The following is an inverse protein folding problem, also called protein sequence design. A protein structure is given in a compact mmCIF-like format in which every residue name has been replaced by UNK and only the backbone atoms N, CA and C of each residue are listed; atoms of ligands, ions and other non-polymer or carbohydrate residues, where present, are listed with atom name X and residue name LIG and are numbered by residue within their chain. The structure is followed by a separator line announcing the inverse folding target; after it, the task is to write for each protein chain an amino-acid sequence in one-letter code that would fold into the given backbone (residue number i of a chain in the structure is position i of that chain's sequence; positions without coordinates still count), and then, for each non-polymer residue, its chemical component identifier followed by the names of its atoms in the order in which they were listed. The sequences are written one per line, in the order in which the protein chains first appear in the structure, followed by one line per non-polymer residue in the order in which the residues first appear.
data_IF_189504436695
#
_entry.id   IF_189504436695
#
_cell.length_a   1.000
_cell.length_b   1.000
_cell.length_c   1.000
_cell.angle_alpha   90.00
_cell.angle_beta   90.00
_cell.angle_gamma   90.00
#
_symmetry.space_group_name_H-M   'P 1'
#
loop_
_entity.id
_entity.type
_entity.pdbx_description
1 polymer ?
#
# COMPACT_ATOMS: atom_id res chain seq x y z
N UNK A 1 33.30 46.10 -29.32
CA UNK A 1 34.30 46.28 -29.22
C UNK A 1 35.12 44.75 -29.72
N UNK A 2 35.56 43.95 -30.43
CA UNK A 2 36.23 42.83 -30.50
C UNK A 2 36.43 41.47 -30.03
N UNK A 3 35.91 40.24 -30.89
CA UNK A 3 36.59 39.74 -31.87
C UNK A 3 37.70 39.42 -31.32
N UNK A 4 38.14 37.55 -31.05
CA UNK A 4 38.81 36.55 -31.28
C UNK A 4 38.76 35.18 -30.96
N UNK A 5 38.81 34.41 -31.50
CA UNK A 5 38.81 33.92 -33.13
C UNK A 5 40.28 32.59 -33.22
N UNK A 6 39.50 31.48 -33.14
CA UNK A 6 40.12 29.79 -33.35
C UNK A 6 41.43 29.42 -32.90
N UNK A 7 41.04 27.85 -32.89
CA UNK A 7 42.29 27.20 -33.46
C UNK A 7 41.59 25.45 -33.42
N UNK A 8 41.64 25.56 -34.40
CA UNK A 8 41.44 23.98 -34.85
C UNK A 8 42.87 23.16 -35.18
N UNK A 9 42.41 22.04 -34.65
CA UNK A 9 43.46 20.89 -34.78
C UNK A 9 43.20 19.54 -34.67
N UNK A 10 43.50 19.49 -35.94
CA UNK A 10 42.94 17.87 -36.88
C UNK A 10 44.31 17.49 -36.73
N UNK A 11 44.31 15.30 -36.03
CA UNK A 11 45.53 14.31 -37.07
C UNK A 11 44.75 13.04 -36.63
N UNK A 12 44.01 12.36 -36.81
CA UNK A 12 44.38 11.69 -38.23
C UNK A 12 44.87 9.97 -37.64
N UNK A 13 44.57 8.97 -38.07
CA UNK A 13 44.16 7.77 -38.70
C UNK A 13 45.70 6.80 -38.41
N UNK A 14 45.44 5.60 -38.18
CA UNK A 14 46.31 4.63 -38.60
C UNK A 14 45.40 3.44 -38.76
N UNK A 15 45.00 2.78 -39.38
CA UNK A 15 44.17 1.10 -39.40
C UNK A 15 45.44 0.31 -39.60
N UNK A 16 44.98 -1.14 -39.17
CA UNK A 16 45.44 -2.46 -39.33
C UNK A 16 44.83 -3.41 -39.02
N UNK A 17 44.99 -3.84 -40.44
CA UNK A 17 43.92 -5.52 -40.26
C UNK A 17 44.60 -6.50 -40.42
N UNK A 18 44.38 -7.69 -39.95
CA UNK A 18 44.63 -9.03 -40.71
C UNK A 18 43.89 -9.88 -39.65
N UNK A 19 42.56 -11.08 -40.44
CA UNK A 19 42.89 -12.24 -41.48
C UNK A 19 43.69 -13.23 -40.88
N UNK A 20 42.76 -14.32 -41.10
CA UNK A 20 42.61 -15.83 -40.89
C UNK A 20 42.02 -16.70 -40.36
N UNK A 21 40.63 -16.99 -41.02
CA UNK A 21 40.42 -18.18 -42.13
C UNK A 21 40.73 -19.49 -41.65
N UNK A 22 39.80 -20.31 -41.53
CA UNK A 22 39.42 -21.66 -41.79
C UNK A 22 39.56 -23.05 -41.15
N UNK A 23 38.32 -23.68 -40.83
CA UNK A 23 38.05 -24.78 -41.06
C UNK A 23 36.84 -26.07 -40.84
N UNK A 24 36.49 -26.50 -41.87
CA UNK A 24 35.27 -27.18 -42.10
C UNK A 24 36.26 -28.43 -42.15
N UNK A 25 35.23 -29.30 -41.41
CA UNK A 25 35.01 -30.59 -42.18
C UNK A 25 34.02 -31.59 -41.01
N UNK A 26 33.12 -31.90 -41.23
CA UNK A 26 31.81 -33.03 -41.74
C UNK A 26 32.04 -34.46 -41.04
N UNK A 27 30.81 -34.23 -40.23
CA UNK A 27 30.06 -35.82 -40.33
C UNK A 27 30.74 -37.19 -39.81
N UNK A 28 29.82 -37.81 -39.15
CA UNK A 28 29.70 -38.90 -39.31
C UNK A 28 27.70 -38.97 -38.08
N UNK A 29 27.04 -40.25 -38.37
CA UNK A 29 26.23 -40.52 -37.62
C UNK A 29 26.39 -41.66 -36.95
N UNK A 30 25.63 -41.55 -35.40
CA UNK A 30 25.56 -42.55 -34.72
C UNK A 30 24.78 -42.36 -33.50
N UNK A 31 23.47 -42.95 -33.38
CA UNK A 31 22.63 -43.10 -32.00
C UNK A 31 23.03 -43.29 -31.15
N UNK A 32 22.42 -42.94 -29.76
CA UNK A 32 22.18 -43.45 -29.03
C UNK A 32 21.51 -42.53 -27.85
N UNK A 33 20.14 -43.17 -27.55
CA UNK A 33 19.67 -42.68 -26.52
C UNK A 33 19.76 -42.12 -24.88
N UNK A 34 19.89 -41.03 -24.91
CA UNK A 34 20.40 -40.72 -23.51
C UNK A 34 19.67 -39.74 -23.39
N UNK A 35 18.81 -40.26 -22.02
CA UNK A 35 18.14 -39.40 -21.50
C UNK A 35 18.54 -37.91 -20.41
N UNK A 36 18.13 -36.88 -21.27
CA UNK A 36 18.70 -35.11 -20.42
C UNK A 36 17.51 -35.26 -19.39
N UNK A 37 18.74 -34.97 -18.10
CA UNK A 37 17.70 -34.59 -16.88
C UNK A 37 17.61 -33.42 -17.12
N UNK A 38 16.01 -33.21 -16.65
CA UNK A 38 15.57 -31.81 -16.06
C UNK A 38 16.13 -30.70 -17.06
N UNK A 39 15.32 -30.51 -17.30
CA UNK A 39 15.16 -28.89 -18.26
C UNK A 39 14.71 -28.52 -16.67
N UNK A 40 15.36 -27.51 -16.16
CA UNK A 40 14.80 -26.67 -15.19
C UNK A 40 14.12 -25.56 -15.83
N UNK A 41 12.68 -25.42 -15.78
CA UNK A 41 12.04 -24.41 -16.18
C UNK A 41 12.44 -22.95 -14.99
N UNK A 42 13.19 -22.28 -16.41
CA UNK A 42 13.32 -21.24 -16.70
C UNK A 42 11.91 -20.22 -15.77
N UNK A 43 11.79 -19.88 -14.34
CA UNK A 43 10.75 -18.94 -14.40
C UNK A 43 10.82 -17.71 -15.11
N UNK A 44 10.26 -17.37 -16.12
CA UNK A 44 10.46 -16.77 -16.96
C UNK A 44 9.20 -15.15 -16.12
N UNK A 45 9.95 -14.56 -15.54
CA UNK A 45 9.13 -13.40 -14.92
C UNK A 45 9.32 -12.28 -15.43
N UNK A 46 9.06 -12.16 -16.25
CA UNK A 46 9.32 -10.31 -17.22
C UNK A 46 7.84 -10.91 -17.28
N UNK A 47 6.78 -9.66 -16.79
CA UNK A 47 5.50 -9.75 -17.27
C UNK A 47 5.23 -8.96 -19.32
N UNK A 48 4.56 -9.45 -19.69
CA UNK A 48 4.21 -9.10 -20.68
C UNK A 48 3.74 -7.40 -21.06
N UNK A 49 4.94 -6.70 -21.65
CA UNK A 49 4.66 -5.05 -21.44
C UNK A 49 3.31 -4.48 -22.04
N UNK A 50 2.76 -5.79 -22.53
CA UNK A 50 1.57 -5.31 -23.57
C UNK A 50 0.38 -6.11 -22.25
N UNK A 51 0.52 -6.15 -21.13
CA UNK A 51 -0.87 -7.13 -20.29
C UNK A 51 -2.31 -6.00 -20.38
N UNK A 52 -2.89 -6.40 -20.88
CA UNK A 52 -4.49 -5.80 -20.93
C UNK A 52 -4.41 -4.49 -22.39
N UNK A 53 -3.46 -4.59 -22.84
CA UNK A 53 -3.87 -3.30 -24.11
C UNK A 53 -4.66 -3.48 -24.99
N UNK A 54 -5.32 -4.39 -25.25
CA UNK A 54 -6.25 -4.73 -25.98
C UNK A 54 -7.75 -4.57 -25.47
N UNK A 55 -7.76 -4.78 -23.67
CA UNK A 55 -8.69 -4.86 -23.01
C UNK A 55 -9.97 -3.49 -23.04
N UNK A 56 -11.14 -3.64 -23.32
CA UNK A 56 -12.16 -2.84 -23.06
C UNK A 56 -13.14 -3.30 -21.91
N UNK A 57 -13.05 -2.12 -20.77
CA UNK A 57 -14.11 -2.39 -19.64
C UNK A 57 -14.33 -1.05 -18.90
N UNK A 58 -15.85 -0.71 -18.57
CA UNK A 58 -15.91 -0.06 -16.81
C UNK A 58 -15.93 -0.24 -15.67
N UNK A 59 -14.91 -0.21 -15.05
CA UNK A 59 -15.13 -1.15 -13.77
C UNK A 59 -15.47 -0.44 -13.03
N UNK A 60 -16.19 -0.52 -11.57
CA UNK A 60 -16.49 0.30 -10.82
C UNK A 60 -16.12 0.14 -9.61
N UNK A 61 -15.21 0.98 -8.84
CA UNK A 61 -14.96 0.06 -7.34
C UNK A 61 -15.34 1.15 -6.34
N UNK A 62 -15.47 0.73 -5.31
CA UNK A 62 -15.68 1.65 -3.71
C UNK A 62 -15.07 0.70 -2.56
N UNK A 63 -14.70 1.76 -1.63
CA UNK A 63 -14.11 1.32 -0.34
C UNK A 63 -13.12 2.70 0.60
N UNK A 64 -11.91 1.99 0.77
CA UNK A 64 -10.42 2.56 1.56
C UNK A 64 -10.29 4.16 0.90
N UNK A 65 -10.26 5.18 2.16
CA UNK A 65 -9.91 6.34 1.63
C UNK A 65 -8.22 6.02 1.84
N UNK A 66 -7.70 5.38 2.45
CA UNK A 66 -6.17 4.86 2.94
C UNK A 66 -5.51 4.92 1.31
N UNK A 67 -5.72 4.11 0.43
CA UNK A 67 -5.35 3.81 -1.28
C UNK A 67 -5.66 4.51 -2.00
N UNK A 68 -7.22 5.85 -1.70
CA UNK A 68 -7.48 6.35 -2.71
C UNK A 68 -6.21 7.57 -3.68
N UNK A 69 -4.94 8.19 -2.89
CA UNK A 69 -4.52 8.46 -3.69
C UNK A 69 -3.62 7.61 -5.32
N UNK A 70 -3.27 6.83 -4.43
CA UNK A 70 -2.53 6.07 -5.45
C UNK A 70 -3.02 5.06 -6.50
N UNK A 71 -4.66 4.84 -5.73
CA UNK A 71 -5.49 4.39 -6.81
C UNK A 71 -5.81 4.75 -8.12
N UNK A 72 -6.31 6.02 -7.93
CA UNK A 72 -6.20 7.66 -8.34
C UNK A 72 -5.32 7.32 -9.56
N UNK A 73 -4.28 7.90 -9.02
CA UNK A 73 -3.26 7.96 -10.04
C UNK A 73 -2.75 6.38 -10.78
N UNK A 74 -2.94 5.48 -9.99
CA UNK A 74 -2.78 4.13 -11.14
C UNK A 74 -3.76 4.44 -12.01
N UNK A 75 -5.05 4.11 -11.69
CA UNK A 75 -6.25 4.15 -12.94
C UNK A 75 -6.43 5.13 -14.13
N UNK A 76 -5.05 6.33 -13.75
CA UNK A 76 -5.18 7.43 -14.79
C UNK A 76 -3.75 6.81 -15.64
N UNK A 77 -2.73 6.49 -15.05
CA UNK A 77 -1.83 5.85 -15.91
C UNK A 77 -2.28 5.05 -16.53
N UNK A 78 -2.51 3.60 -15.78
CA UNK A 78 -3.11 2.02 -16.80
C UNK A 78 -4.05 2.46 -17.98
N UNK A 79 -5.10 3.42 -17.95
CA UNK A 79 -5.96 4.08 -18.65
C UNK A 79 -5.14 4.79 -19.83
N UNK A 80 -3.79 5.59 -19.65
CA UNK A 80 -3.25 6.82 -20.71
C UNK A 80 -1.86 5.63 -21.26
N UNK A 81 -1.75 4.88 -20.57
CA UNK A 81 -0.55 3.99 -21.14
C UNK A 81 -0.65 2.75 -21.22
N UNK A 82 -1.42 2.17 -21.11
CA UNK A 82 -1.28 1.08 -21.25
C UNK A 82 -2.60 -0.05 -21.85
N UNK A 83 -4.28 0.57 -20.85
CA UNK A 83 -5.10 -0.07 -21.63
C UNK A 83 -6.30 0.83 -22.00
N UNK A 84 -6.31 1.45 -22.97
CA UNK A 84 -7.20 3.04 -23.38
C UNK A 84 -8.32 2.48 -23.00
N UNK A 85 -8.49 1.17 -23.31
CA UNK A 85 -10.06 0.79 -23.51
C UNK A 85 -10.30 0.58 -21.76
N UNK A 86 -9.91 0.71 -20.81
CA UNK A 86 -10.03 0.30 -19.50
C UNK A 86 -10.60 1.33 -18.82
N UNK A 87 -11.76 2.08 -18.62
CA UNK A 87 -11.96 3.03 -17.52
C UNK A 87 -12.20 2.14 -16.08
N UNK A 88 -11.81 2.69 -15.12
CA UNK A 88 -11.79 2.16 -13.56
C UNK A 88 -12.23 3.42 -12.69
N UNK A 89 -13.55 3.80 -12.27
CA UNK A 89 -14.43 4.45 -11.13
C UNK A 89 -14.29 3.84 -9.96
N UNK A 90 -13.89 4.71 -9.09
CA UNK A 90 -14.15 4.21 -7.62
C UNK A 90 -13.99 5.67 -6.86
N UNK A 91 -14.65 4.69 -5.81
CA UNK A 91 -15.63 6.26 -4.63
C UNK A 91 -14.94 5.80 -3.32
N UNK A 92 -14.23 6.65 -2.92
CA UNK A 92 -13.27 6.48 -1.74
C UNK A 92 -14.73 6.95 -0.45
N UNK A 93 -15.08 5.75 -0.14
CA UNK A 93 -16.42 5.68 0.89
C UNK A 93 -15.73 5.62 2.00
N UNK A 94 -15.04 4.64 2.18
CA UNK A 94 -13.92 3.96 3.94
C UNK A 94 -14.33 2.29 3.51
N UNK A 95 -13.36 1.85 3.90
CA UNK A 95 -13.29 0.66 3.82
C UNK A 95 -14.60 0.08 4.32
N UNK A 96 -16.15 -0.01 5.43
CA UNK A 96 -16.74 -0.06 5.65
C UNK A 96 -17.72 -0.11 4.03
N UNK A 97 -17.74 0.79 3.62
CA UNK A 97 -18.83 1.28 2.50
C UNK A 97 -18.42 -0.11 1.40
N UNK A 98 -16.84 -0.04 1.38
CA UNK A 98 -16.58 -1.22 0.33
C UNK A 98 -16.80 -2.22 0.53
N UNK A 99 -16.60 -2.85 1.25
CA UNK A 99 -16.65 -3.94 2.08
C UNK A 99 -18.52 -4.46 1.41
N UNK A 100 -19.16 -3.28 2.37
CA UNK A 100 -20.93 -3.72 2.10
C UNK A 100 -21.20 -3.63 0.41
N UNK A 101 -20.77 -2.53 -0.48
CA UNK A 101 -21.19 -2.54 -1.97
C UNK A 101 -20.52 -3.95 -2.64
N UNK A 102 -19.07 -4.34 -2.34
CA UNK A 102 -18.30 -5.29 -3.03
C UNK A 102 -19.57 -6.47 -2.42
N UNK A 103 -20.25 -6.90 -0.53
CA UNK A 103 -20.79 -8.34 -0.47
C UNK A 103 -21.98 -7.54 -1.37
N UNK A 104 -22.60 -6.82 -1.57
CA UNK A 104 -23.70 -6.49 -2.54
C UNK A 104 -23.81 -6.75 -3.77
N UNK A 105 -22.63 -7.35 -4.43
CA UNK A 105 -22.19 -6.97 -5.74
C UNK A 105 -22.48 -5.72 -6.65
N UNK A 106 -22.70 -4.37 -6.20
CA UNK A 106 -22.69 -3.70 -6.85
C UNK A 106 -21.77 -2.74 -7.00
N UNK A 107 -20.19 -3.28 -7.36
CA UNK A 107 -19.15 -2.72 -7.51
C UNK A 107 -18.64 -4.12 -8.45
N UNK A 108 -17.32 -3.65 -9.22
CA UNK A 108 -16.93 -5.12 -9.45
C UNK A 108 -15.89 -5.26 -8.66
N UNK A 109 -15.37 -4.23 -7.92
CA UNK A 109 -14.23 -4.60 -6.73
C UNK A 109 -14.76 -3.93 -5.34
N UNK A 110 -14.17 -4.49 -4.71
CA UNK A 110 -14.21 -3.99 -3.00
C UNK A 110 -12.77 -2.63 -2.58
N UNK A 111 -12.72 -2.13 -1.96
CA UNK A 111 -11.26 -1.91 -1.39
C UNK A 111 -11.27 -1.89 0.26
N UNK A 112 -10.25 -1.98 1.38
CA UNK A 112 -9.97 -2.20 2.75
C UNK A 112 -8.88 -2.46 3.19
N UNK A 113 -8.22 -1.62 3.91
CA UNK A 113 -7.34 -1.69 5.11
C UNK A 113 -7.48 -2.25 5.85
N UNK A 114 -9.10 -3.16 6.36
CA UNK A 114 -9.07 -4.06 7.27
C UNK A 114 -9.49 -5.56 6.56
N UNK A 115 -8.81 -6.38 7.07
CA UNK A 115 -9.46 -7.53 5.97
C UNK A 115 -10.79 -7.60 6.46
N UNK A 116 -11.15 -8.53 5.34
CA UNK A 116 -12.84 -9.19 5.82
C UNK A 116 -12.93 -9.81 7.05
N UNK A 117 -13.75 -9.61 8.11
CA UNK A 117 -13.87 -10.67 9.30
C UNK A 117 -14.64 -12.20 8.95
N UNK A 118 -14.20 -12.63 9.51
CA UNK A 118 -15.29 -13.76 9.02
C UNK A 118 -16.59 -14.01 8.83
N UNK A 119 -17.46 -13.10 9.80
CA UNK A 119 -18.90 -12.85 9.34
C UNK A 119 -19.42 -12.19 7.65
N UNK A 120 -17.87 -10.99 7.96
CA UNK A 120 -18.07 -10.57 6.29
C UNK A 120 -17.56 -11.47 4.87
N UNK A 121 -17.02 -12.26 5.34
CA UNK A 121 -16.37 -13.66 4.22
C UNK A 121 -17.78 -14.45 4.30
N UNK A 122 -18.34 -14.88 5.16
CA UNK A 122 -19.69 -15.63 5.07
C UNK A 122 -20.92 -15.11 4.00
N UNK A 123 -20.82 -13.75 4.34
CA UNK A 123 -21.86 -13.14 3.36
C UNK A 123 -21.18 -13.13 1.76
N UNK A 124 -19.80 -13.12 1.67
CA UNK A 124 -19.01 -13.59 0.21
C UNK A 124 -18.07 -14.22 -0.10
N UNK A 125 -18.22 -15.23 0.45
CA UNK A 125 -18.14 -16.50 0.46
C UNK A 125 -16.56 -16.42 -0.90
N UNK A 126 -16.87 -16.35 -1.52
CA UNK A 126 -15.95 -16.05 -2.61
C UNK A 126 -15.32 -15.05 -2.81
N UNK A 127 -15.17 -14.21 -1.93
CA UNK A 127 -13.95 -13.23 -1.80
C UNK A 127 -12.76 -13.74 -2.16
N UNK A 128 -11.96 -12.60 -2.33
CA UNK A 128 -10.76 -12.98 -2.37
C UNK A 128 -10.03 -11.55 -2.01
N UNK A 129 -8.85 -11.45 -0.89
CA UNK A 129 -8.01 -10.34 -0.57
C UNK A 129 -7.19 -10.15 -1.83
N UNK A 130 -6.79 -9.28 -2.25
CA UNK A 130 -5.61 -8.84 -3.07
C UNK A 130 -4.45 -7.54 -2.53
N UNK A 131 -3.64 -7.59 -2.11
CA UNK A 131 -2.71 -6.95 -1.82
C UNK A 131 -2.18 -6.06 -2.65
N UNK A 132 -2.28 -4.63 -2.46
CA UNK A 132 -1.75 -3.61 -3.43
C UNK A 132 -0.70 -3.00 -3.32
N UNK A 133 -0.47 -2.25 -2.08
CA UNK A 133 0.50 -1.49 -1.23
C UNK A 133 0.45 -1.48 0.54
N UNK A 134 1.35 -1.17 0.52
CA UNK A 134 1.91 -1.08 2.15
C UNK A 134 1.85 0.60 2.17
N UNK A 135 0.94 1.11 3.51
CA UNK A 135 1.16 2.38 3.96
C UNK A 135 1.02 2.68 5.45
N UNK A 136 1.26 3.85 6.22
CA UNK A 136 1.94 4.38 7.59
C UNK A 136 0.95 4.89 7.80
N UNK A 137 -0.01 4.35 8.86
CA UNK A 137 -0.94 5.49 9.85
C UNK A 137 -0.01 6.44 10.48
N UNK A 138 -0.15 7.25 10.21
CA UNK A 138 0.65 8.74 11.03
C UNK A 138 0.04 9.24 12.47
N UNK A 139 0.66 9.68 13.24
CA UNK A 139 -0.58 10.21 13.96
C UNK A 139 0.28 11.84 14.31
N UNK A 140 -0.39 12.64 12.88
CA UNK A 140 -0.54 13.86 12.32
C UNK A 140 -1.10 14.99 14.11
N UNK A 141 -0.45 15.88 13.58
CA UNK A 141 -0.87 17.25 14.93
C UNK A 141 -0.75 18.29 14.38
N UNK A 142 -1.42 19.38 14.95
CA UNK A 142 -0.91 21.06 14.81
C UNK A 142 -0.80 21.51 16.13
N UNK A 143 0.41 21.45 15.86
CA UNK A 143 1.42 22.07 17.16
C UNK A 143 2.04 23.38 17.05
N UNK A 144 1.31 24.63 17.19
CA UNK A 144 2.79 25.67 16.81
C UNK A 144 4.14 25.57 17.01
N UNK A 145 5.14 25.49 16.71
CA UNK A 145 6.54 25.34 17.11
C UNK A 145 7.23 24.22 17.60
N UNK A 146 6.29 23.27 17.63
CA UNK A 146 6.61 21.85 17.90
C UNK A 146 7.09 21.09 16.46
N UNK A 147 7.80 20.14 16.46
CA UNK A 147 8.49 19.36 15.54
C UNK A 147 9.39 18.42 16.19
N UNK A 148 9.17 17.24 15.50
CA UNK A 148 9.80 16.05 15.84
C UNK A 148 9.02 14.99 17.17
N UNK A 149 7.80 15.32 17.39
CA UNK A 149 6.99 14.88 18.57
C UNK A 149 7.39 13.13 18.20
N UNK A 150 7.46 12.50 19.71
CA UNK A 150 7.81 11.53 20.10
C UNK A 150 6.55 10.62 20.51
N UNK A 151 5.60 9.84 20.12
CA UNK A 151 4.62 8.79 21.38
C UNK A 151 4.91 7.90 21.35
N UNK A 152 4.62 7.00 22.62
CA UNK A 152 4.41 5.78 22.24
C UNK A 152 3.11 5.36 22.96
N UNK A 153 2.83 3.74 22.11
CA UNK A 153 1.40 3.55 22.05
C UNK A 153 0.20 3.66 23.17
N UNK A 154 1.12 4.08 24.20
CA UNK A 154 -0.31 3.69 25.47
C UNK A 154 -0.01 5.49 25.81
N UNK A 155 0.42 6.14 25.72
CA UNK A 155 0.11 7.35 25.69
C UNK A 155 -0.37 7.64 24.43
N UNK A 156 -0.69 7.03 23.02
CA UNK A 156 -1.58 7.46 21.96
C UNK A 156 -3.19 7.25 22.92
N UNK A 157 -3.64 5.99 23.26
CA UNK A 157 -4.23 5.61 23.65
C UNK A 157 -5.01 5.95 24.88
N UNK A 158 -4.63 6.36 25.72
CA UNK A 158 -4.99 7.56 26.60
C UNK A 158 -5.55 8.99 26.55
N UNK A 159 -4.84 9.32 25.43
CA UNK A 159 -5.19 10.77 24.85
C UNK A 159 -6.54 10.35 24.02
N UNK A 160 -6.95 9.16 23.13
CA UNK A 160 -7.59 9.29 22.58
C UNK A 160 -9.09 8.69 23.71
N UNK A 161 -8.63 8.00 24.81
CA UNK A 161 -9.76 7.28 25.41
C UNK A 161 -9.88 9.14 26.70
N UNK A 162 -9.46 10.29 26.30
CA UNK A 162 -8.96 11.67 27.56
C UNK A 162 -8.93 11.50 28.49
N UNK A 163 -8.27 10.00 29.02
CA UNK A 163 -7.13 10.48 30.47
C UNK A 163 -5.97 11.61 30.18
N UNK A 164 -5.22 11.48 29.15
CA UNK A 164 -4.33 12.61 29.06
C UNK A 164 -5.17 13.66 27.73
N UNK A 165 -5.41 14.94 28.46
CA UNK A 165 -5.87 15.75 28.13
C UNK A 165 -5.25 17.17 27.87
N UNK A 166 -3.84 17.26 28.36
CA UNK A 166 -2.99 18.46 28.10
C UNK A 166 -1.39 17.99 27.02
N UNK A 167 -0.88 18.94 26.72
CA UNK A 167 0.69 18.85 25.45
C UNK A 167 1.50 18.46 26.38
N UNK A 168 1.00 19.57 27.56
CA UNK A 168 2.49 19.17 28.19
C UNK A 168 2.10 18.32 29.68
N UNK A 169 1.47 17.19 29.70
CA UNK A 169 1.35 15.95 30.19
C UNK A 169 2.84 15.05 30.82
N UNK A 170 2.52 14.84 31.83
CA UNK A 170 4.08 14.29 31.92
C UNK A 170 4.64 13.31 31.33
N UNK A 171 3.68 12.41 30.92
CA UNK A 171 3.57 11.25 30.09
C UNK A 171 4.04 11.75 28.58
N UNK A 172 3.48 12.79 27.86
CA UNK A 172 4.00 13.03 26.70
C UNK A 172 5.63 14.14 27.00
N UNK A 173 5.60 14.98 28.18
CA UNK A 173 6.59 15.69 27.88
C UNK A 173 8.23 14.65 28.34
N UNK A 174 8.08 13.78 29.39
CA UNK A 174 9.09 12.61 29.24
C UNK A 174 9.36 12.23 28.39
N UNK A 175 8.41 11.73 27.04
CA UNK A 175 9.04 11.59 25.94
C UNK A 175 9.96 12.14 25.04
N UNK A 176 9.90 13.63 25.50
CA UNK A 176 9.58 14.67 24.59
C UNK A 176 10.62 15.58 25.06
N UNK A 177 11.78 15.01 25.79
CA UNK A 177 12.69 16.12 26.39
C UNK A 177 13.25 17.20 25.65
N UNK A 178 13.46 18.16 26.11
CA UNK A 178 14.33 19.87 25.59
C UNK A 178 12.74 19.94 24.57
N UNK A 179 11.67 19.65 24.14
CA UNK A 179 10.75 20.07 23.42
C UNK A 179 9.97 20.80 24.48
N UNK A 180 9.21 22.26 24.20
CA UNK A 180 8.64 22.82 24.59
C UNK A 180 7.29 22.99 24.08
N UNK A 181 6.10 21.82 25.39
CA UNK A 181 4.83 21.49 25.04
C UNK A 181 4.14 22.91 25.30
N UNK A 182 3.22 23.09 24.97
CA UNK A 182 2.18 24.09 25.13
C UNK A 182 1.26 23.19 26.48
N UNK A 183 1.11 24.62 27.26
CA UNK A 183 0.09 23.90 28.30
C UNK A 183 -1.89 23.13 27.90
N UNK A 184 -1.62 23.52 26.84
CA UNK A 184 -3.02 23.51 25.97
C UNK A 184 -3.91 22.04 26.04
N UNK A 185 -5.21 22.01 25.74
CA UNK A 185 -5.83 20.85 25.60
C UNK A 185 -5.73 20.48 24.18
N UNK A 186 -5.79 18.78 24.02
CA UNK A 186 -5.19 18.15 23.11
C UNK A 186 -6.65 18.17 22.69
N UNK A 187 -6.55 18.77 21.11
CA UNK A 187 -8.01 18.37 20.61
C UNK A 187 -8.22 17.12 19.52
N UNK A 188 -8.63 16.11 19.75
CA UNK A 188 -9.06 14.99 19.04
C UNK A 188 -9.27 15.11 18.37
N UNK A 189 -8.71 14.09 16.80
CA UNK A 189 -9.37 13.68 15.77
C UNK A 189 -9.89 12.80 15.37
N UNK A 190 -10.95 11.93 14.79
CA UNK A 190 -11.00 10.56 14.32
C UNK A 190 -11.90 10.48 12.79
N UNK A 191 -12.03 9.40 12.61
CA UNK A 191 -13.09 8.75 11.76
C UNK A 191 -14.31 8.62 12.06
N UNK A 192 -15.17 9.59 11.38
CA UNK A 192 -16.56 9.07 11.32
C UNK A 192 -17.37 8.40 11.12
N UNK A 193 -16.58 7.59 9.51
CA UNK A 193 -16.90 6.76 9.03
C UNK A 193 -16.52 5.40 9.26
N UNK A 194 -17.14 4.13 9.00
CA UNK A 194 -16.64 2.62 8.79
C UNK A 194 -15.02 2.71 8.44
N UNK A 195 -13.66 2.71 8.79
CA UNK A 195 -12.43 2.75 8.43
C UNK A 195 -11.73 2.21 8.42
N UNK A 196 -10.72 0.97 7.32
CA UNK A 196 -9.85 0.64 7.57
C UNK A 196 -8.97 1.21 8.23
N UNK A 197 -8.32 2.67 7.95
CA UNK A 197 -7.62 3.31 8.62
C UNK A 197 -7.38 2.73 10.01
N UNK A 198 -8.68 3.60 10.74
CA UNK A 198 -9.71 3.38 11.83
C UNK A 198 -8.92 1.77 12.39
N UNK A 199 -9.40 1.00 11.56
CA UNK A 199 -9.51 -0.54 12.17
C UNK A 199 -7.50 -0.76 12.79
N UNK A 200 -6.77 -0.04 11.24
CA UNK A 200 -5.24 -0.40 11.87
C UNK A 200 -4.65 0.23 12.95
N UNK A 201 -5.39 1.37 13.00
CA UNK A 201 -4.81 2.22 14.24
C UNK A 201 -5.64 1.69 16.17
N UNK A 202 -6.71 1.26 15.90
CA UNK A 202 -7.37 0.34 16.97
C UNK A 202 -7.03 -0.65 16.80
N UNK A 203 -6.33 -1.48 16.42
CA UNK A 203 -5.76 -2.56 16.30
C UNK A 203 -4.30 -2.66 16.43
N UNK A 204 -3.30 -1.68 16.38
CA UNK A 204 -2.19 -1.19 17.24
C UNK A 204 -2.34 -0.65 18.40
N UNK A 205 -3.44 0.19 18.65
CA UNK A 205 -3.52 0.59 20.31
C UNK A 205 -4.10 -0.77 21.11
N UNK A 206 -4.70 -1.93 20.88
CA UNK A 206 -5.56 -2.86 21.15
C UNK A 206 -3.80 -3.61 21.74
N UNK A 207 -2.84 -3.73 20.69
CA UNK A 207 -1.56 -4.40 21.04
C UNK A 207 -0.87 -3.60 22.04
N UNK A 208 -0.75 -2.48 22.26
CA UNK A 208 0.40 -1.14 22.49
C UNK A 208 -0.52 -1.17 24.12
N UNK A 209 -1.46 -0.82 24.31
CA UNK A 209 -2.34 -0.54 25.80
C UNK A 209 -3.35 -1.40 26.09
N UNK A 210 -3.03 -1.88 27.47
CA UNK A 210 -4.29 -2.77 28.23
C UNK A 210 -5.29 -1.97 28.46
N UNK A 211 -5.29 -0.99 28.93
CA UNK A 211 -6.69 0.10 28.94
C UNK A 211 -7.76 0.27 27.68
N UNK A 212 -6.66 0.89 26.45
CA UNK A 212 -7.47 0.68 25.73
C UNK A 212 -8.15 -0.80 25.23
N UNK A 213 -7.39 -1.86 25.24
CA UNK A 213 -8.05 -2.84 24.56
C UNK A 213 -9.01 -3.49 25.58
N UNK A 214 -9.21 -2.80 26.71
CA UNK A 214 -10.65 -3.37 27.53
C UNK A 214 -11.42 -2.35 27.26
N UNK A 215 -11.78 -1.21 26.92
CA UNK A 215 -12.42 -0.03 26.64
C UNK A 215 -12.98 0.13 25.35
N UNK A 216 -12.09 0.02 24.39
CA UNK A 216 -12.53 -0.13 22.74
C UNK A 216 -12.35 -1.21 22.37
N UNK A 217 -11.15 -1.89 22.14
CA UNK A 217 -10.41 -2.74 21.33
C UNK A 217 -10.26 -2.49 20.16
N UNK A 218 -10.11 -3.57 19.38
CA UNK A 218 -10.07 -3.40 17.33
C UNK A 218 -11.26 -3.30 16.83
N UNK A 219 -11.57 -1.76 15.88
CA UNK A 219 -12.56 -1.77 15.56
C UNK A 219 -12.31 -0.85 14.36
N UNK A 220 -13.47 -1.18 13.24
CA UNK A 220 -13.24 -0.07 11.89
C UNK A 220 -14.55 1.30 12.52
N UNK A 221 -15.64 1.17 13.57
CA UNK A 221 -16.43 2.30 13.98
C UNK A 221 -16.50 2.19 15.10
N UNK A 222 -15.73 2.35 16.28
CA UNK A 222 -15.34 2.51 17.72
C UNK A 222 -16.33 3.37 18.20
N UNK A 223 -17.20 3.36 19.34
CA UNK A 223 -17.69 4.84 19.77
C UNK A 223 -16.35 5.30 20.17
N UNK A 224 -16.53 6.98 20.01
CA UNK A 224 -14.64 7.24 20.18
C UNK A 224 -14.76 7.82 21.39
N UNK A 225 -14.38 8.03 22.73
CA UNK A 225 -14.56 8.54 24.09
C UNK A 225 -14.88 10.37 23.89
N UNK A 226 -13.77 10.77 23.18
CA UNK A 226 -13.47 12.55 22.91
C UNK A 226 -12.85 12.70 21.82
N UNK A 227 -13.50 13.68 21.05
CA UNK A 227 -12.96 14.50 19.68
C UNK A 227 -14.23 14.50 19.27
N UNK A 228 -13.58 15.22 17.98
CA UNK A 228 -14.63 15.46 16.59
C UNK A 228 -14.09 14.44 15.75
N UNK A 229 -15.32 13.72 14.65
CA UNK A 229 -15.27 13.54 13.69
C UNK A 229 -14.99 13.92 12.39
N UNK A 230 -13.81 13.13 11.68
CA UNK A 230 -14.06 13.66 10.30
C UNK A 230 -14.03 12.38 9.14
N UNK A 231 -15.00 12.58 8.03
CA UNK A 231 -15.11 11.71 7.08
C UNK A 231 -13.70 11.55 6.36
N UNK A 232 -13.50 10.17 5.86
CA UNK A 232 -12.01 9.95 5.42
C UNK A 232 -11.15 10.73 5.73
N UNK A 233 -9.57 10.08 5.10
CA UNK A 233 -8.42 10.57 5.77
C UNK A 233 -8.64 12.22 5.40
N UNK A 234 -9.39 12.66 3.83
CA UNK A 234 -9.45 13.98 4.07
C UNK A 234 -10.17 14.57 5.02
N UNK A 235 -10.75 14.15 5.51
CA UNK A 235 -11.94 15.20 6.89
C UNK A 235 -10.62 14.39 7.77
N UNK A 236 -10.31 14.18 7.97
CA UNK A 236 -9.47 14.10 9.61
C UNK A 236 -8.35 15.08 9.55
N UNK A 237 -7.63 15.19 7.84
CA UNK A 237 -6.61 16.18 7.71
C UNK A 237 -7.10 17.27 7.98
N UNK A 238 -8.28 17.46 7.21
CA UNK A 238 -8.70 19.05 7.12
C UNK A 238 -9.00 19.58 8.98
N UNK A 239 -10.07 18.56 9.63
CA UNK A 239 -9.75 18.92 11.42
C UNK A 239 -9.02 19.40 11.42
N UNK A 240 -7.21 18.37 11.83
CA UNK A 240 -6.56 18.55 12.26
C UNK A 240 -5.62 19.96 11.71
N UNK A 241 -5.71 20.38 10.31
CA UNK A 241 -5.05 21.38 9.69
C UNK A 241 -6.15 22.66 10.05
N UNK A 242 -7.31 22.23 10.25
CA UNK A 242 -8.04 23.83 10.93
C UNK A 242 -8.11 23.98 12.66
N UNK A 243 -7.59 22.90 13.29
CA UNK A 243 -8.09 23.07 14.76
C UNK A 243 -6.98 23.18 15.00
N UNK A 244 -6.13 24.33 15.96
CA UNK A 244 -4.96 24.34 16.98
C UNK A 244 -5.19 23.28 17.72
N UNK A 245 -3.75 22.86 18.18
CA UNK A 245 -3.32 22.18 19.71
C UNK A 245 -4.78 20.45 19.33
N UNK A 246 -4.38 20.25 17.69
CA UNK A 246 -5.30 19.15 17.59
C UNK A 246 -4.40 18.09 17.49
N UNK A 247 -4.63 16.38 17.60
CA UNK A 247 -4.09 15.55 17.04
C UNK A 247 -5.39 14.36 16.17
N UNK A 248 -4.26 13.81 15.46
CA UNK A 248 -5.22 13.03 14.57
C UNK A 248 -4.59 11.59 13.92
N UNK A 249 -5.28 10.80 13.24
CA UNK A 249 -4.21 9.76 12.41
C UNK A 249 -5.16 9.44 11.10
N UNK A 250 -4.22 9.66 9.88
CA UNK A 250 -4.34 9.42 8.66
C UNK A 250 -3.38 8.74 7.84
N UNK A 251 -3.75 8.28 6.61
CA UNK A 251 -2.47 7.55 6.23
C UNK A 251 -1.34 8.74 5.68
N UNK A 252 -0.01 8.32 5.61
CA UNK A 252 1.44 8.96 5.35
C UNK A 252 1.24 10.08 4.51
N UNK A 253 0.61 9.72 3.27
CA UNK A 253 0.35 10.35 1.97
C UNK A 253 -0.41 11.83 2.47
N UNK A 254 -1.63 11.36 3.20
CA UNK A 254 -2.49 13.26 3.21
C UNK A 254 -2.20 13.63 4.18
N UNK A 255 -0.86 13.09 5.75
CA UNK A 255 0.10 14.28 6.05
C UNK A 255 0.74 14.76 5.39
N UNK A 256 1.69 14.25 4.20
CA UNK A 256 2.69 14.67 3.84
C UNK A 256 2.14 16.03 2.56
N UNK A 257 1.08 15.69 1.85
CA UNK A 257 0.86 16.47 0.84
C UNK A 257 -0.06 17.76 1.61
N UNK A 258 -0.28 17.51 2.83
CA UNK A 258 -1.12 19.09 3.36
C UNK A 258 -0.01 19.87 4.45
N UNK A 259 0.96 18.83 4.42
CA UNK A 259 2.17 19.74 5.41
C UNK A 259 2.16 19.43 6.72
N UNK A 260 1.24 18.55 7.18
CA UNK A 260 0.45 18.10 8.47
C UNK A 260 2.43 17.86 9.50
N UNK A 261 2.65 18.38 10.00
CA UNK A 261 3.64 17.26 11.10
C UNK A 261 2.91 16.03 11.72
N UNK A 262 3.69 15.25 11.60
CA UNK A 262 3.36 13.68 12.63
C UNK A 262 4.61 13.37 13.55
N UNK A 263 4.07 12.80 14.55
CA UNK A 263 5.07 11.82 15.27
C UNK A 263 5.66 10.41 14.92
N UNK A 264 7.05 10.40 15.41
CA UNK A 264 7.52 9.24 15.97
C UNK A 264 6.76 8.30 16.16
N UNK A 265 6.59 7.32 16.02
CA UNK A 265 6.36 5.87 16.88
C UNK A 265 6.90 5.44 17.43
N UNK A 266 6.82 5.02 19.02
CA UNK A 266 7.34 4.03 20.06
C UNK A 266 7.06 2.33 18.98
N UNK A 267 7.84 2.06 18.66
CA UNK A 267 7.89 0.45 18.39
C UNK A 267 8.35 -0.95 19.58
N UNK A 268 7.62 -2.04 19.27
CA UNK A 268 7.53 -2.79 19.91
C UNK A 268 9.46 -3.27 20.57
N UNK A 269 10.27 -2.58 19.51
CA UNK A 269 11.42 -2.78 20.31
C UNK A 269 12.12 -1.75 20.70
N UNK A 270 11.07 -0.66 21.31
CA UNK A 270 11.82 0.35 22.44
C UNK A 270 12.29 1.57 21.56
N UNK A 271 12.34 1.22 20.03
CA UNK A 271 13.05 2.18 19.54
C UNK A 271 11.10 3.29 18.75
N UNK A 272 11.78 4.68 18.89
CA UNK A 272 10.87 5.54 18.11
C UNK A 272 11.14 5.73 16.54
N UNK A 273 10.29 5.38 15.96
CA UNK A 273 9.94 5.02 14.30
C UNK A 273 9.65 6.13 13.57
N UNK A 274 9.95 6.69 13.01
CA UNK A 274 9.78 7.65 12.17
C UNK A 274 9.12 7.15 10.56
N UNK A 275 7.82 7.65 10.30
CA UNK A 275 6.76 6.72 8.99
C UNK A 275 7.77 7.16 8.04
N UNK A 276 8.16 5.80 7.38
CA UNK A 276 8.76 6.07 5.90
C UNK A 276 8.91 5.03 5.06
N UNK A 277 8.81 5.07 3.73
CA UNK A 277 8.66 3.55 2.99
C UNK A 277 9.21 2.73 3.90
N UNK A 278 10.82 3.16 4.21
CA UNK A 278 11.46 1.58 4.82
C UNK A 278 10.84 1.11 5.71
N UNK A 279 10.30 2.23 6.55
CA UNK A 279 9.96 1.56 7.91
C UNK A 279 8.83 1.22 7.96
N UNK A 280 7.79 1.29 7.39
CA UNK A 280 6.28 0.44 7.08
C UNK A 280 7.01 -0.79 5.62
N UNK A 281 7.70 -1.14 5.22
CA UNK A 281 8.04 -2.14 4.53
C UNK A 281 8.76 -3.35 5.21
N UNK A 282 9.63 -2.40 6.30
CA UNK A 282 10.41 -3.03 7.49
C UNK A 282 9.12 -4.07 8.20
N UNK A 283 8.08 -3.44 8.64
CA UNK A 283 6.74 -3.89 9.04
C UNK A 283 6.46 -5.18 8.54
N UNK A 284 6.13 -5.17 7.27
CA UNK A 284 5.85 -6.37 6.67
C UNK A 284 6.98 -6.87 6.31
N UNK A 285 7.76 -7.39 6.23
CA UNK A 285 9.06 -8.45 6.00
C UNK A 285 9.09 -8.77 7.20
N UNK A 286 8.78 -8.60 8.55
CA UNK A 286 9.21 -9.47 9.76
C UNK A 286 7.56 -10.31 10.14
N UNK A 287 6.59 -10.31 9.65
CA UNK A 287 5.16 -11.07 9.42
C UNK A 287 4.72 -12.09 8.67
N UNK A 288 4.81 -13.53 8.69
CA UNK A 288 4.65 -14.21 7.76
C UNK A 288 2.79 -14.09 6.80
N UNK A 289 2.89 -14.05 6.31
CA UNK A 289 1.77 -14.08 5.06
C UNK A 289 0.80 -14.95 4.85
N UNK A 290 -0.24 -14.94 5.56
CA UNK A 290 -1.31 -16.26 5.22
C UNK A 290 -1.72 -16.35 3.77
N UNK A 291 -2.52 -17.40 2.91
CA UNK A 291 -2.94 -17.80 1.62
C UNK A 291 -3.86 -16.88 1.61
N UNK A 292 -4.50 -16.47 2.53
CA UNK A 292 -5.93 -15.70 2.22
C UNK A 292 -5.50 -13.86 2.56
N UNK A 293 -3.75 -13.47 2.57
CA UNK A 293 -4.07 -12.73 2.80
C UNK A 293 -4.43 -11.68 3.83
N UNK A 294 -5.31 -12.02 4.86
CA UNK A 294 -5.35 -11.39 6.01
C UNK A 294 -4.83 -11.30 7.68
N UNK A 295 -3.76 -10.83 7.05
CA UNK A 295 -2.94 -10.10 8.40
C UNK A 295 -2.79 -9.21 8.48
N UNK A 296 -2.53 -9.02 9.93
CA UNK A 296 -2.10 -7.48 11.11
C UNK A 296 -0.65 -7.23 10.75
N UNK A 297 -0.12 -6.44 10.28
CA UNK A 297 1.74 -5.89 10.39
C UNK A 297 1.70 -4.83 11.59
N UNK A 298 0.41 -4.51 12.23
CA UNK A 298 1.12 -3.83 13.69
C UNK A 298 1.74 -4.39 14.48
N UNK A 299 2.39 -3.32 15.28
CA UNK A 299 3.55 -3.90 16.34
C UNK A 299 4.16 -4.90 16.16
N UNK A 300 4.74 -5.12 15.02
CA UNK A 300 5.64 -6.32 14.49
C UNK A 300 6.57 -6.15 15.18
N UNK A 301 7.78 -7.40 14.83
CA UNK A 301 8.61 -7.27 16.05
C UNK A 301 9.84 -6.88 15.24
N UNK A 302 9.95 -6.27 14.11
CA UNK A 302 10.98 -5.78 13.25
C UNK A 302 11.44 -4.36 13.93
N UNK A 303 13.26 -4.36 14.46
CA UNK A 303 13.89 -3.18 15.02
C UNK A 303 13.69 -1.49 14.09
N UNK A 304 13.73 -1.63 12.44
CA UNK A 304 12.80 -0.36 12.28
C UNK A 304 11.79 0.10 11.93
N UNK A 305 10.67 -1.37 12.31
CA UNK A 305 9.22 -1.31 11.43
C UNK A 305 8.69 -0.34 12.34
N UNK A 306 7.45 0.28 11.59
CA UNK A 306 6.76 1.47 11.67
C UNK A 306 5.92 1.12 12.95
N UNK A 307 5.42 0.78 13.51
CA UNK A 307 4.51 -0.17 14.86
C UNK A 307 2.92 0.07 13.64
N UNK A 308 2.71 1.07 13.45
CA UNK A 308 0.93 1.75 12.37
C UNK A 308 1.46 1.58 11.14
N UNK A 309 1.83 0.16 10.53
CA UNK A 309 1.66 -0.22 9.38
C UNK A 309 0.48 -1.49 8.59
N UNK A 310 -0.28 -1.06 7.65
CA UNK A 310 -1.18 -2.24 7.32
C UNK A 310 -0.91 -2.28 5.59
N UNK A 311 -1.28 -3.88 4.86
CA UNK A 311 -1.27 -3.98 3.91
C UNK A 311 -2.71 -3.00 3.37
N UNK A 312 -3.23 -2.91 2.01
CA UNK A 312 -4.34 -2.52 1.81
C UNK A 312 -4.62 -3.25 0.45
N UNK A 313 -5.95 -3.90 0.50
CA UNK A 313 -6.27 -5.13 -0.39
C UNK A 313 -7.32 -4.13 -1.43
N UNK A 314 -7.32 -5.13 -2.73
CA UNK A 314 -8.66 -4.82 -3.52
C UNK A 314 -9.54 -6.22 -3.24
N UNK A 315 -10.62 -6.40 -2.92
CA UNK A 315 -11.26 -6.86 -2.61
C UNK A 315 -11.99 -7.68 -4.43
N UNK A 316 -11.59 -8.87 -4.50
CA UNK A 316 -12.22 -9.43 -6.33
C UNK A 316 -13.25 -10.88 -5.87
N UNK A 317 -13.69 -10.98 -6.57
CA UNK A 317 -14.55 -12.48 -6.60
C UNK A 317 -13.80 -13.51 -7.47
N UNK A 318 -13.04 -15.00 -6.66
CA UNK A 318 -13.04 -15.69 -7.74
C UNK A 318 -13.60 -15.96 -8.70
N UNK A 319 -14.32 -16.11 -8.37
CA UNK A 319 -15.48 -16.74 -9.48
C UNK A 319 -16.84 -15.53 -9.61
N UNK A 320 -16.59 -15.01 -11.10
CA UNK A 320 -17.54 -14.22 -11.38
C UNK A 320 -18.43 -14.12 -12.30
N UNK A 321 -19.57 -14.22 -13.19
CA UNK A 321 -20.57 -14.02 -14.11
C UNK A 321 -19.61 -12.92 -15.07
N UNK A 322 -18.89 -11.76 -14.46
CA UNK A 322 -18.71 -10.74 -15.33
C UNK A 322 -17.47 -10.65 -15.86
N UNK A 323 -17.26 -11.82 -16.92
CA UNK A 323 -15.78 -12.10 -17.56
C UNK A 323 -15.53 -11.04 -18.02
N UNK A 324 -16.34 -10.05 -18.80
CA UNK A 324 -15.67 -8.69 -19.45
C UNK A 324 -15.07 -7.22 -18.70
N UNK A 325 -15.61 -7.61 -17.36
CA UNK A 325 -14.64 -6.92 -16.34
C UNK A 325 -13.58 -8.01 -15.00
N UNK A 326 -13.37 -9.20 -15.35
CA UNK A 326 -12.51 -9.58 -14.35
C UNK A 326 -11.39 -9.71 -15.18
N UNK A 327 -11.65 -10.28 -16.63
CA UNK A 327 -9.57 -10.12 -17.13
C UNK A 327 -9.12 -8.67 -16.82
N UNK A 328 -9.63 -7.88 -17.37
CA UNK A 328 -9.04 -6.80 -17.31
C UNK A 328 -8.75 -5.94 -15.62
N UNK A 329 -9.56 -6.83 -14.82
CA UNK A 329 -9.00 -6.10 -13.11
C UNK A 329 -8.00 -6.83 -12.90
N UNK A 330 -7.92 -8.17 -13.57
CA UNK A 330 -6.72 -8.99 -13.35
C UNK A 330 -5.62 -8.62 -14.10
N UNK A 331 -5.87 -8.03 -14.96
CA UNK A 331 -4.67 -7.50 -15.92
C UNK A 331 -3.93 -6.11 -15.31
N UNK A 332 -5.06 -5.52 -14.60
CA UNK A 332 -4.63 -4.10 -13.58
C UNK A 332 -3.80 -4.65 -12.73
N UNK A 333 -4.40 -5.48 -11.81
CA UNK A 333 -3.62 -5.63 -10.56
C UNK A 333 -2.15 -6.33 -11.03
N UNK A 334 -2.54 -7.20 -11.77
CA UNK A 334 -0.72 -7.67 -12.41
C UNK A 334 -0.31 -6.48 -12.77
N UNK A 335 -0.25 -5.70 -13.41
CA UNK A 335 0.49 -4.07 -14.05
C UNK A 335 0.62 -3.48 -12.64
N UNK A 336 -0.28 -3.53 -11.72
CA UNK A 336 0.04 -2.50 -10.44
C UNK A 336 0.68 -2.73 -9.19
N UNK A 337 1.02 -4.00 -9.64
CA UNK A 337 2.49 -5.04 -9.19
C UNK A 337 3.53 -5.71 -9.33
N UNK A 338 4.00 -5.03 -10.82
CA UNK A 338 4.73 -6.17 -11.46
C UNK A 338 5.47 -4.62 -12.58
N UNK A 339 4.99 -3.96 -12.88
CA UNK A 339 5.34 -2.66 -13.66
C UNK A 339 6.17 -1.27 -13.27
N UNK A 340 7.39 -1.24 -13.55
CA UNK A 340 8.24 -0.46 -12.91
C UNK A 340 7.76 1.29 -12.78
N UNK A 341 6.52 1.73 -13.96
CA UNK A 341 6.15 2.99 -13.63
C UNK A 341 4.74 3.21 -12.48
N UNK A 342 4.29 1.72 -12.16
CA UNK A 342 3.58 1.77 -11.17
C UNK A 342 4.42 1.84 -10.13
N UNK A 343 5.23 1.42 -9.97
CA UNK A 343 6.61 0.98 -8.59
C UNK A 343 7.21 2.45 -8.49
N UNK A 344 7.20 3.39 -9.40
CA UNK A 344 7.71 4.72 -9.23
C UNK A 344 6.55 5.57 -8.43
N UNK A 345 5.18 5.16 -9.05
CA UNK A 345 4.16 6.00 -8.15
C UNK A 345 3.79 5.70 -6.92
N UNK A 346 3.99 4.34 -6.37
CA UNK A 346 4.08 3.95 -4.76
C UNK A 346 5.06 4.59 -4.46
N UNK A 347 6.26 5.20 -4.82
CA UNK A 347 7.32 6.23 -3.40
C UNK A 347 6.88 7.32 -4.06
N UNK A 348 6.14 7.88 -5.27
CA UNK A 348 6.08 9.10 -5.35
C UNK A 348 4.81 9.23 -4.35
N UNK A 349 4.59 8.84 -3.86
CA UNK A 349 3.33 9.17 -3.44
C UNK A 349 3.15 8.33 -1.75
N UNK A 350 4.46 8.31 -1.45
CA UNK A 350 4.47 7.71 -0.04
C UNK A 350 4.39 6.25 0.46
N UNK A 351 3.94 5.57 -0.04
CA UNK A 351 3.70 4.33 -0.38
C UNK A 351 4.61 3.17 -0.06
N UNK A 352 4.66 2.14 0.77
CA UNK A 352 5.66 1.07 0.46
C UNK A 352 5.18 0.07 -0.70
N UNK A 353 6.12 -0.41 -1.26
CA UNK A 353 5.88 -1.24 -2.30
C UNK A 353 5.95 -2.62 -1.32
N UNK A 354 4.81 -3.73 -2.20
CA UNK A 354 4.92 -5.27 -1.55
C UNK A 354 6.17 -5.90 -1.56
N UNK A 355 6.53 -6.55 -0.52
CA UNK A 355 7.56 -7.57 -1.15
C UNK A 355 7.83 -8.32 -2.00
N UNK A 356 8.96 -7.96 -2.37
CA UNK A 356 9.33 -9.21 -3.93
C UNK A 356 8.69 -10.59 -3.69
N UNK A 357 9.05 -11.09 -2.60
CA UNK A 357 9.10 -12.14 -2.12
C UNK A 357 6.96 -12.63 -2.20
N UNK A 358 6.49 -11.90 -2.31
CA UNK A 358 4.85 -11.99 -2.32
C UNK A 358 4.36 -11.67 -3.37
N UNK A 359 5.05 -11.61 -4.86
CA UNK A 359 4.19 -11.41 -6.00
C UNK A 359 4.08 -12.15 -6.77
N UNK A 360 5.14 -13.59 -6.70
CA UNK A 360 4.33 -14.49 -6.71
C UNK A 360 3.18 -15.43 -6.41
N UNK A 361 3.03 -15.32 -5.28
CA UNK A 361 1.62 -15.56 -4.39
C UNK A 361 0.78 -14.66 -4.95
N UNK A 362 0.90 -13.42 -5.29
CA UNK A 362 -0.04 -12.50 -5.99
C UNK A 362 -0.61 -13.30 -7.44
N UNK A 363 0.75 -13.01 -8.14
CA UNK A 363 0.52 -14.05 -9.81
C UNK A 363 -0.35 -15.22 -9.36
N UNK A 364 0.27 -15.74 -8.93
CA UNK A 364 -0.51 -17.46 -8.81
C UNK A 364 -2.32 -16.99 -8.24
N UNK A 365 -2.63 -16.33 -7.29
CA UNK A 365 -3.89 -15.65 -6.86
C UNK A 365 -4.59 -15.00 -8.17
N UNK A 366 -4.33 -14.42 -8.85
CA UNK A 366 -4.53 -13.34 -9.96
C UNK A 366 -4.76 -14.66 -11.50
N UNK A 367 -3.75 -15.54 -11.35
CA UNK A 367 -4.53 -16.54 -12.38
C UNK A 367 -5.25 -17.64 -11.94
N UNK A 368 -5.73 -17.61 -10.57
CA UNK A 368 -6.30 -18.80 -10.01
C UNK A 368 -8.17 -18.38 -10.28
N UNK A 369 -8.31 -16.52 -10.55
CA UNK A 369 -9.52 -15.95 -10.91
C UNK A 369 -10.01 -16.38 -12.38
N UNK A 370 -12.03 -16.96 -11.85
CA UNK A 370 -12.46 -17.37 -12.98
C UNK A 370 -13.47 -16.51 -13.55
N UNK A 371 -14.12 -16.71 -14.58
CA UNK A 371 -15.69 -16.75 -14.80
C UNK A 371 -16.23 -17.87 -15.10
N UNK A 372 -17.92 -17.66 -14.93
CA UNK A 372 -18.75 -18.73 -15.22
C UNK A 372 -18.24 -19.69 -16.38
N UNK A 373 -18.21 -21.10 -15.75
CA UNK A 373 -18.16 -22.13 -17.22
C UNK A 373 -16.65 -22.50 -16.88
N UNK A 374 -15.94 -22.02 -16.02
CA UNK A 374 -14.07 -22.11 -15.59
C UNK A 374 -13.33 -21.47 -16.32
N UNK A 375 -13.46 -20.95 -16.87
CA UNK A 375 -12.46 -19.80 -18.12
C UNK A 375 -11.74 -19.25 -17.16
N UNK A 376 -10.57 -19.47 -17.02
CA UNK A 376 -9.56 -18.95 -16.18
C UNK A 376 -9.56 -17.16 -16.88
N UNK A 377 -9.52 -16.01 -15.58
CA UNK A 377 -9.51 -14.88 -16.38
C UNK A 377 -8.02 -15.12 -16.91
N UNK A 378 -7.64 -14.63 -18.12
CA UNK A 378 -6.96 -14.61 -18.94
C UNK A 378 -5.64 -13.73 -18.78
N UNK A 379 -4.64 -13.49 -18.01
CA UNK A 379 -3.40 -12.51 -17.69
C UNK A 379 -2.86 -12.80 -19.19
N UNK A 380 -2.98 -11.90 -19.66
CA UNK A 380 -2.43 -11.45 -21.35
C UNK A 380 -0.97 -12.63 -21.27
N UNK A 381 -0.99 -13.83 -21.69
CA UNK A 381 0.24 -14.59 -21.85
C UNK A 381 1.14 -14.09 -22.86
N UNK A 382 2.11 -13.43 -22.34
CA UNK A 382 3.21 -13.22 -22.73
C UNK A 382 4.09 -13.83 -24.15
#
# INVERSE_FOLDING_TARGET
MQIRSMRKGKWAVVLLAAISLISLLAAACGGDSATRPGATAKASGEPPSDAGKNDKAQLNGAGATFPAPIYQAWFDDYNKKVAKGVQINYQSLGSGAGIQQFTANTVDFGASDAPMSDEELAKAADAQHVPTVIGAVVMTYNLAGVSGLKLDGDTVAKIYLGTIKKWNDPAIAGQNAGVNLPGADIQVAYRSDSSGTTFVFTDYLTKASADWKTAVGTNKAPNWPVGQGGKGNEGVTNVVKQTPNSIGYVELNYAAQTKLSFADVKNKAGKYIKPTIESASAAAASVAIPDDYRVSITDSAGDTAYPIASFTYLLVYKTTGKCGQQTPLANFLWWSSHDSSAAATVKELNYSPLPSTLLPKIEATLRSLKCDGGVKASLSAG
#
